data_IF_702695746309
#
_entry.id   IF_702695746309
#
_cell.length_a   1.000
_cell.length_b   1.000
_cell.length_c   1.000
_cell.angle_alpha   90.00
_cell.angle_beta   90.00
_cell.angle_gamma   90.00
#
_symmetry.space_group_name_H-M   'P 1'
#
loop_
_entity.id
_entity.type
_entity.pdbx_description
1 polymer ?
2 polymer ?
3 non-polymer ?
#
# COMPACT_ATOMS: atom_id res chain seq x y z
N UNK A 4 -18.28 34.13 -35.02
CA UNK A 4 -19.48 33.53 -35.59
C UNK A 4 -20.65 33.57 -34.61
N UNK A 5 -21.55 32.60 -34.74
CA UNK A 5 -22.77 32.59 -33.95
C UNK A 5 -22.49 32.23 -32.49
N UNK A 6 -23.52 32.37 -31.66
CA UNK A 6 -23.47 31.91 -30.28
C UNK A 6 -23.61 30.40 -30.16
N UNK A 7 -23.80 29.69 -31.28
CA UNK A 7 -23.75 28.24 -31.26
C UNK A 7 -22.31 27.76 -31.18
N UNK A 8 -21.41 28.39 -31.95
CA UNK A 8 -19.99 28.11 -31.81
C UNK A 8 -19.53 28.34 -30.37
N UNK A 9 -20.18 29.27 -29.66
CA UNK A 9 -19.88 29.49 -28.26
C UNK A 9 -20.08 28.22 -27.44
N UNK A 10 -21.29 27.67 -27.45
CA UNK A 10 -21.57 26.52 -26.61
C UNK A 10 -21.11 25.20 -27.22
N UNK A 11 -20.66 25.19 -28.48
CA UNK A 11 -19.90 24.04 -28.97
C UNK A 11 -18.49 24.02 -28.40
N UNK A 12 -18.00 25.15 -27.90
CA UNK A 12 -16.78 25.16 -27.10
C UNK A 12 -17.08 24.77 -25.66
N UNK A 13 -18.19 25.27 -25.12
CA UNK A 13 -18.58 24.93 -23.76
C UNK A 13 -18.85 23.44 -23.60
N UNK A 14 -19.26 22.78 -24.68
CA UNK A 14 -19.47 21.34 -24.66
C UNK A 14 -18.20 20.57 -24.99
N UNK A 15 -17.39 21.09 -25.92
CA UNK A 15 -16.12 20.45 -26.23
C UNK A 15 -15.10 20.59 -25.12
N UNK A 16 -15.19 21.67 -24.33
CA UNK A 16 -14.31 21.82 -23.18
C UNK A 16 -14.81 21.00 -22.00
N UNK A 17 -16.13 20.95 -21.81
CA UNK A 17 -16.70 20.13 -20.74
C UNK A 17 -16.31 18.67 -20.90
N UNK A 18 -16.28 18.18 -22.13
CA UNK A 18 -15.87 16.80 -22.37
C UNK A 18 -14.41 16.59 -22.02
N UNK A 19 -13.55 17.55 -22.37
CA UNK A 19 -12.13 17.44 -22.05
C UNK A 19 -11.90 17.31 -20.55
N UNK A 20 -12.74 17.94 -19.74
CA UNK A 20 -12.63 17.80 -18.29
C UNK A 20 -12.94 16.37 -17.85
N UNK A 21 -14.06 15.82 -18.33
CA UNK A 21 -14.47 14.49 -17.90
C UNK A 21 -13.48 13.44 -18.37
N UNK A 22 -12.95 13.60 -19.58
CA UNK A 22 -11.91 12.69 -20.06
C UNK A 22 -10.73 12.68 -19.09
N UNK A 23 -10.24 13.86 -18.73
CA UNK A 23 -9.15 13.96 -17.76
C UNK A 23 -9.53 13.27 -16.45
N UNK A 24 -10.68 13.64 -15.89
CA UNK A 24 -11.15 13.01 -14.66
C UNK A 24 -11.20 11.50 -14.79
N UNK A 25 -11.68 11.00 -15.93
CA UNK A 25 -11.82 9.55 -16.09
C UNK A 25 -10.47 8.87 -16.19
N UNK A 26 -9.51 9.46 -16.91
CA UNK A 26 -8.18 8.88 -16.96
C UNK A 26 -7.56 8.80 -15.56
N UNK A 27 -7.80 9.81 -14.73
CA UNK A 27 -7.22 9.80 -13.39
C UNK A 27 -7.87 8.72 -12.53
N UNK A 28 -9.17 8.50 -12.69
CA UNK A 28 -9.85 7.51 -11.86
C UNK A 28 -9.56 6.09 -12.32
N UNK A 29 -9.42 5.88 -13.63
CA UNK A 29 -9.08 4.55 -14.12
C UNK A 29 -7.64 4.21 -13.74
N UNK A 30 -6.75 5.20 -13.73
CA UNK A 30 -5.37 4.93 -13.36
C UNK A 30 -5.25 4.59 -11.88
N UNK A 31 -6.04 5.25 -11.03
CA UNK A 31 -6.08 4.87 -9.62
C UNK A 31 -6.61 3.45 -9.45
N UNK A 32 -7.70 3.13 -10.14
CA UNK A 32 -8.28 1.80 -10.04
C UNK A 32 -7.34 0.74 -10.59
N UNK A 33 -6.54 1.08 -11.59
CA UNK A 33 -5.52 0.14 -12.06
C UNK A 33 -4.48 -0.12 -10.98
N UNK A 34 -4.14 0.91 -10.20
CA UNK A 34 -3.12 0.75 -9.16
C UNK A 34 -3.64 -0.09 -8.00
N UNK A 35 -4.91 0.08 -7.63
CA UNK A 35 -5.54 -0.83 -6.67
C UNK A 35 -5.36 -2.28 -7.11
N UNK A 36 -5.68 -2.57 -8.37
CA UNK A 36 -5.58 -3.93 -8.88
C UNK A 36 -4.14 -4.41 -8.92
N UNK A 37 -3.20 -3.52 -9.25
CA UNK A 37 -1.79 -3.89 -9.21
C UNK A 37 -1.34 -4.14 -7.77
N UNK A 38 -1.78 -3.29 -6.84
CA UNK A 38 -1.43 -3.48 -5.44
C UNK A 38 -1.96 -4.82 -4.92
N UNK A 39 -3.25 -5.09 -5.14
CA UNK A 39 -3.83 -6.36 -4.70
C UNK A 39 -3.09 -7.55 -5.28
N UNK A 40 -2.63 -7.44 -6.53
CA UNK A 40 -1.91 -8.55 -7.15
C UNK A 40 -0.53 -8.71 -6.53
N UNK A 41 0.22 -7.61 -6.41
CA UNK A 41 1.57 -7.69 -5.86
C UNK A 41 1.55 -8.18 -4.42
N UNK A 42 0.55 -7.74 -3.63
CA UNK A 42 0.42 -8.22 -2.26
C UNK A 42 0.24 -9.73 -2.21
N UNK A 43 -0.60 -10.28 -3.09
CA UNK A 43 -0.74 -11.74 -3.14
C UNK A 43 0.55 -12.39 -3.61
N UNK A 44 1.30 -11.73 -4.50
CA UNK A 44 2.54 -12.30 -4.99
C UNK A 44 3.62 -12.29 -3.91
N UNK A 45 3.52 -11.38 -2.94
CA UNK A 45 4.37 -11.46 -1.75
C UNK A 45 4.16 -12.77 -1.01
N UNK A 46 2.94 -12.97 -0.49
CA UNK A 46 2.69 -14.08 0.43
C UNK A 46 3.06 -15.42 -0.19
N UNK A 47 2.87 -15.56 -1.50
CA UNK A 47 3.31 -16.79 -2.16
C UNK A 47 4.83 -16.90 -2.14
N UNK A 48 5.53 -15.78 -2.30
CA UNK A 48 6.98 -15.81 -2.25
C UNK A 48 7.49 -15.96 -0.82
N UNK A 49 6.84 -15.28 0.13
CA UNK A 49 7.18 -15.47 1.54
C UNK A 49 7.05 -16.94 1.93
N UNK A 50 5.90 -17.54 1.60
CA UNK A 50 5.64 -18.93 2.00
C UNK A 50 6.61 -19.87 1.31
N UNK A 51 6.82 -19.69 0.00
CA UNK A 51 7.70 -20.59 -0.73
C UNK A 51 9.14 -20.47 -0.23
N UNK A 52 9.62 -19.24 -0.05
CA UNK A 52 11.00 -19.05 0.40
C UNK A 52 11.22 -19.59 1.80
N UNK A 53 10.17 -19.62 2.63
CA UNK A 53 10.29 -20.25 3.94
C UNK A 53 10.48 -21.76 3.80
N UNK A 54 9.81 -22.38 2.82
CA UNK A 54 10.00 -23.81 2.60
C UNK A 54 11.39 -24.09 2.04
N UNK A 55 11.88 -23.24 1.13
CA UNK A 55 13.21 -23.44 0.58
C UNK A 55 14.27 -23.36 1.66
N UNK A 56 14.12 -22.41 2.59
CA UNK A 56 15.09 -22.27 3.68
C UNK A 56 15.03 -23.47 4.61
N UNK A 57 13.82 -23.92 4.95
CA UNK A 57 13.67 -25.09 5.81
C UNK A 57 14.36 -26.31 5.21
N UNK A 58 14.37 -26.43 3.88
CA UNK A 58 15.09 -27.52 3.24
C UNK A 58 16.59 -27.29 3.20
N UNK A 59 17.03 -26.03 3.12
CA UNK A 59 18.46 -25.75 3.14
C UNK A 59 19.07 -26.13 4.48
N UNK A 60 18.38 -25.78 5.58
CA UNK A 60 18.88 -26.15 6.90
C UNK A 60 18.93 -27.66 7.06
N UNK A 61 17.91 -28.36 6.56
CA UNK A 61 17.87 -29.81 6.68
C UNK A 61 18.88 -30.48 5.75
N UNK A 62 19.17 -29.86 4.61
CA UNK A 62 20.29 -30.33 3.79
C UNK A 62 21.62 -30.04 4.47
N UNK A 63 21.74 -28.88 5.11
CA UNK A 63 22.97 -28.54 5.83
C UNK A 63 23.16 -29.44 7.04
N UNK A 64 22.08 -29.76 7.74
CA UNK A 64 22.19 -30.57 8.95
C UNK A 64 22.62 -32.00 8.63
N UNK A 65 22.20 -32.53 7.48
CA UNK A 65 22.62 -33.86 7.09
C UNK A 65 23.97 -33.87 6.39
N UNK A 66 24.42 -32.72 5.87
CA UNK A 66 25.79 -32.63 5.36
C UNK A 66 26.80 -32.71 6.50
N UNK A 67 26.40 -32.32 7.71
CA UNK A 67 27.28 -32.48 8.86
C UNK A 67 27.28 -33.93 9.32
N UNK A 68 26.11 -34.57 9.36
CA UNK A 68 26.03 -35.96 9.78
C UNK A 68 26.79 -36.87 8.82
N UNK A 69 26.70 -36.60 7.52
CA UNK A 69 27.44 -37.39 6.55
C UNK A 69 28.94 -37.15 6.66
N UNK A 70 29.34 -35.94 7.06
CA UNK A 70 30.76 -35.64 7.20
C UNK A 70 31.36 -36.31 8.43
N UNK A 71 30.57 -36.45 9.50
CA UNK A 71 31.08 -37.05 10.73
C UNK A 71 31.15 -38.57 10.59
N UNK A 72 30.05 -39.20 10.17
CA UNK A 72 30.01 -40.66 10.10
C UNK A 72 31.04 -41.21 9.12
N UNK A 73 31.37 -40.45 8.07
CA UNK A 73 32.40 -40.85 7.12
C UNK A 73 33.79 -40.43 7.56
N UNK A 74 33.92 -39.74 8.69
CA UNK A 74 35.22 -39.33 9.20
C UNK A 74 35.54 -39.94 10.55
N UNK B 5 -27.30 33.36 19.40
CA UNK B 5 -27.93 32.83 18.19
C UNK B 5 -27.02 32.97 16.98
N UNK B 6 -26.57 34.20 16.71
CA UNK B 6 -25.71 34.44 15.55
C UNK B 6 -24.38 33.71 15.68
N UNK B 7 -23.94 33.43 16.91
CA UNK B 7 -22.68 32.72 17.11
C UNK B 7 -22.87 31.22 16.92
N UNK B 8 -23.93 30.66 17.51
CA UNK B 8 -24.15 29.22 17.43
C UNK B 8 -24.63 28.77 16.06
N UNK B 9 -25.25 29.66 15.28
CA UNK B 9 -25.66 29.29 13.93
C UNK B 9 -24.45 29.11 13.02
N UNK B 10 -23.42 29.94 13.20
CA UNK B 10 -22.18 29.75 12.45
C UNK B 10 -21.29 28.70 13.10
N UNK B 11 -21.37 28.55 14.42
CA UNK B 11 -20.57 27.55 15.12
C UNK B 11 -20.97 26.13 14.72
N UNK B 12 -22.20 25.94 14.25
CA UNK B 12 -22.64 24.66 13.70
C UNK B 12 -22.49 24.60 12.18
N UNK B 13 -22.42 25.75 11.51
CA UNK B 13 -22.22 25.74 10.06
C UNK B 13 -20.80 25.31 9.70
N UNK B 14 -19.80 25.83 10.41
CA UNK B 14 -18.43 25.40 10.16
C UNK B 14 -18.19 23.99 10.69
N UNK B 15 -18.79 23.66 11.84
CA UNK B 15 -18.70 22.31 12.36
C UNK B 15 -19.37 21.25 11.51
N UNK B 16 -20.22 21.66 10.57
CA UNK B 16 -20.83 20.74 9.62
C UNK B 16 -19.96 20.53 8.39
N UNK B 17 -19.39 21.61 7.85
CA UNK B 17 -18.45 21.48 6.75
C UNK B 17 -17.13 20.88 7.19
N UNK B 18 -16.78 21.01 8.48
CA UNK B 18 -15.57 20.38 8.98
C UNK B 18 -15.66 18.86 8.93
N UNK B 19 -16.86 18.30 9.07
CA UNK B 19 -17.03 16.87 8.87
C UNK B 19 -16.78 16.49 7.41
N UNK B 20 -17.11 17.39 6.48
CA UNK B 20 -16.81 17.14 5.07
C UNK B 20 -15.32 17.26 4.80
N UNK B 21 -14.65 18.20 5.47
CA UNK B 21 -13.21 18.37 5.31
C UNK B 21 -12.45 17.17 5.87
N UNK B 22 -12.89 16.64 7.02
CA UNK B 22 -12.25 15.46 7.58
C UNK B 22 -12.40 14.28 6.63
N UNK B 23 -13.57 14.14 6.00
CA UNK B 23 -13.77 13.05 5.05
C UNK B 23 -12.93 13.26 3.80
N UNK B 24 -12.83 14.51 3.34
CA UNK B 24 -11.95 14.82 2.21
C UNK B 24 -10.50 14.52 2.54
N UNK B 25 -10.00 15.07 3.65
CA UNK B 25 -8.62 14.83 4.04
C UNK B 25 -8.35 13.36 4.31
N UNK B 26 -9.34 12.63 4.85
CA UNK B 26 -9.15 11.20 5.08
C UNK B 26 -9.03 10.44 3.76
N UNK B 27 -9.68 10.92 2.71
CA UNK B 27 -9.53 10.32 1.38
C UNK B 27 -8.09 10.45 0.89
N UNK B 28 -7.55 11.67 0.93
CA UNK B 28 -6.18 11.92 0.49
C UNK B 28 -5.18 11.03 1.23
N UNK B 29 -5.33 10.92 2.55
CA UNK B 29 -4.37 10.14 3.33
C UNK B 29 -4.48 8.66 2.98
N UNK B 30 -5.70 8.17 2.76
CA UNK B 30 -5.87 6.81 2.27
C UNK B 30 -5.18 6.62 0.93
N UNK B 31 -5.38 7.57 0.02
CA UNK B 31 -4.74 7.53 -1.29
C UNK B 31 -3.22 7.50 -1.15
N UNK B 32 -2.68 8.36 -0.27
CA UNK B 32 -1.24 8.44 -0.11
C UNK B 32 -0.68 7.19 0.57
N UNK B 33 -1.41 6.66 1.56
CA UNK B 33 -0.93 5.47 2.26
C UNK B 33 -0.84 4.28 1.32
N UNK B 34 -1.85 4.10 0.47
CA UNK B 34 -1.84 2.98 -0.47
C UNK B 34 -0.67 3.09 -1.44
N UNK B 35 -0.37 4.30 -1.90
CA UNK B 35 0.81 4.51 -2.73
C UNK B 35 2.08 4.09 -1.99
N UNK B 36 2.15 4.40 -0.69
CA UNK B 36 3.30 3.99 0.11
C UNK B 36 3.40 2.47 0.18
N UNK B 37 2.27 1.80 0.40
CA UNK B 37 2.27 0.33 0.43
C UNK B 37 2.69 -0.23 -0.92
N UNK B 38 2.11 0.30 -2.00
CA UNK B 38 2.46 -0.18 -3.34
C UNK B 38 3.95 -0.06 -3.60
N UNK B 39 4.56 1.05 -3.20
CA UNK B 39 6.00 1.21 -3.37
C UNK B 39 6.76 0.18 -2.54
N UNK B 40 6.30 -0.07 -1.32
CA UNK B 40 6.96 -1.05 -0.46
C UNK B 40 6.77 -2.47 -0.99
N UNK B 41 5.52 -2.83 -1.30
CA UNK B 41 5.24 -4.20 -1.75
C UNK B 41 6.02 -4.56 -3.00
N UNK B 42 6.26 -3.59 -3.89
CA UNK B 42 6.94 -3.89 -5.14
C UNK B 42 8.41 -4.25 -4.91
N UNK B 43 9.12 -3.44 -4.12
CA UNK B 43 10.52 -3.75 -3.86
C UNK B 43 10.67 -5.01 -3.01
N UNK B 44 9.68 -5.32 -2.18
CA UNK B 44 9.74 -6.55 -1.40
C UNK B 44 9.55 -7.77 -2.29
N UNK B 45 8.62 -7.70 -3.24
CA UNK B 45 8.47 -8.78 -4.21
C UNK B 45 9.75 -8.98 -5.01
N UNK B 46 10.46 -7.89 -5.31
CA UNK B 46 11.69 -8.00 -6.10
C UNK B 46 12.78 -8.70 -5.31
N UNK B 47 12.99 -8.29 -4.05
CA UNK B 47 13.95 -8.96 -3.19
C UNK B 47 13.58 -10.43 -3.00
N UNK B 48 12.31 -10.70 -2.72
CA UNK B 48 11.87 -12.08 -2.54
C UNK B 48 12.10 -12.91 -3.80
N UNK B 49 12.01 -12.29 -4.98
CA UNK B 49 12.29 -13.03 -6.21
C UNK B 49 13.78 -13.30 -6.36
N UNK B 50 14.63 -12.35 -5.95
CA UNK B 50 16.07 -12.59 -5.96
C UNK B 50 16.44 -13.65 -4.93
N UNK B 51 15.90 -13.53 -3.71
CA UNK B 51 16.14 -14.53 -2.68
C UNK B 51 15.72 -15.91 -3.15
N UNK B 52 14.50 -16.01 -3.70
CA UNK B 52 14.01 -17.28 -4.21
C UNK B 52 14.96 -17.88 -5.24
N UNK B 53 15.65 -17.04 -6.00
CA UNK B 53 16.63 -17.54 -6.96
C UNK B 53 17.86 -18.10 -6.25
N UNK B 54 18.39 -17.35 -5.27
CA UNK B 54 19.57 -17.80 -4.55
C UNK B 54 19.29 -19.09 -3.77
N UNK B 55 18.07 -19.22 -3.23
CA UNK B 55 17.76 -20.39 -2.41
C UNK B 55 17.72 -21.66 -3.25
N UNK B 56 17.04 -21.62 -4.40
CA UNK B 56 17.02 -22.80 -5.27
C UNK B 56 18.40 -23.10 -5.83
N UNK B 57 19.21 -22.07 -6.09
CA UNK B 57 20.59 -22.28 -6.50
C UNK B 57 21.39 -22.96 -5.40
N UNK B 58 21.20 -22.53 -4.15
CA UNK B 58 21.94 -23.12 -3.04
C UNK B 58 21.42 -24.51 -2.69
N UNK B 59 20.12 -24.77 -2.91
CA UNK B 59 19.58 -26.10 -2.65
C UNK B 59 20.27 -27.13 -3.53
N UNK B 60 20.46 -26.81 -4.81
CA UNK B 60 21.07 -27.76 -5.73
C UNK B 60 22.58 -27.85 -5.53
N UNK B 61 23.22 -26.75 -5.12
CA UNK B 61 24.64 -26.82 -4.76
C UNK B 61 24.86 -27.78 -3.60
N UNK B 62 24.00 -27.72 -2.58
CA UNK B 62 24.11 -28.64 -1.46
C UNK B 62 23.82 -30.07 -1.88
N UNK B 63 22.99 -30.26 -2.91
CA UNK B 63 22.67 -31.61 -3.37
C UNK B 63 23.90 -32.31 -3.93
N UNK B 64 24.69 -31.61 -4.76
CA UNK B 64 25.89 -32.21 -5.32
C UNK B 64 26.97 -32.36 -4.26
N UNK B 65 27.08 -31.38 -3.35
CA UNK B 65 28.03 -31.48 -2.25
C UNK B 65 27.74 -32.67 -1.34
N UNK B 66 26.50 -33.16 -1.35
CA UNK B 66 26.13 -34.35 -0.59
C UNK B 66 26.67 -35.63 -1.21
N UNK B 67 27.05 -35.59 -2.49
CA UNK B 67 27.51 -36.80 -3.16
C UNK B 67 28.99 -37.06 -2.87
N UNK B 68 29.78 -36.00 -2.66
CA UNK B 68 31.17 -36.20 -2.25
C UNK B 68 31.26 -36.88 -0.89
N UNK B 69 30.30 -36.62 -0.01
CA UNK B 69 30.23 -37.36 1.25
C UNK B 69 29.87 -38.82 1.01
N UNK B 70 29.07 -39.09 -0.03
CA UNK B 70 28.72 -40.46 -0.39
C UNK B 70 29.92 -41.25 -0.89
N UNK B 71 31.01 -40.57 -1.25
CA UNK B 71 32.23 -41.22 -1.69
C UNK B 71 33.02 -41.76 -0.49
N UNK C 2 -29.28 20.68 22.06
CA UNK C 2 -28.85 21.65 21.06
C UNK C 2 -27.44 22.14 21.38
N UNK C 3 -27.33 23.03 22.37
CA UNK C 3 -26.01 23.40 22.87
C UNK C 3 -25.34 22.21 23.55
N UNK C 4 -26.13 21.29 24.09
CA UNK C 4 -25.59 20.04 24.61
C UNK C 4 -25.12 19.11 23.50
N UNK C 5 -25.65 19.28 22.28
CA UNK C 5 -25.26 18.47 21.14
C UNK C 5 -24.14 19.09 20.32
N UNK C 6 -23.97 20.42 20.38
CA UNK C 6 -22.87 21.05 19.65
C UNK C 6 -21.53 20.65 20.24
N UNK C 7 -21.39 20.70 21.56
CA UNK C 7 -20.11 20.40 22.17
C UNK C 7 -19.74 18.93 22.02
N UNK C 8 -20.74 18.04 21.98
CA UNK C 8 -20.45 16.64 21.71
C UNK C 8 -20.05 16.44 20.25
N UNK C 9 -20.69 17.18 19.34
CA UNK C 9 -20.28 17.16 17.94
C UNK C 9 -18.85 17.65 17.77
N UNK C 10 -18.56 18.85 18.31
CA UNK C 10 -17.21 19.40 18.23
C UNK C 10 -16.19 18.51 18.93
N UNK C 11 -16.62 17.77 19.96
CA UNK C 11 -15.72 16.84 20.62
C UNK C 11 -15.31 15.72 19.66
N UNK C 12 -16.25 15.23 18.86
CA UNK C 12 -15.94 14.17 17.90
C UNK C 12 -15.01 14.67 16.81
N UNK C 13 -15.33 15.83 16.22
CA UNK C 13 -14.49 16.47 15.21
C UNK C 13 -13.05 16.52 15.70
N UNK C 14 -12.85 16.99 16.93
CA UNK C 14 -11.50 17.07 17.48
C UNK C 14 -10.88 15.69 17.62
N UNK C 15 -11.65 14.71 18.10
CA UNK C 15 -11.12 13.35 18.22
C UNK C 15 -10.74 12.80 16.85
N UNK C 16 -11.56 13.08 15.83
CA UNK C 16 -11.24 12.62 14.49
C UNK C 16 -10.07 13.39 13.89
N UNK C 17 -9.98 14.69 14.19
CA UNK C 17 -8.86 15.49 13.69
C UNK C 17 -7.53 15.02 14.26
N UNK C 18 -7.52 14.56 15.51
CA UNK C 18 -6.28 14.06 16.08
C UNK C 18 -5.94 12.67 15.54
N UNK C 19 -6.95 11.88 15.18
CA UNK C 19 -6.68 10.59 14.54
C UNK C 19 -6.06 10.79 13.16
N UNK C 20 -6.59 11.75 12.40
CA UNK C 20 -5.97 12.11 11.12
C UNK C 20 -4.52 12.53 11.32
N UNK C 21 -4.26 13.36 12.34
CA UNK C 21 -2.90 13.82 12.58
C UNK C 21 -1.98 12.66 12.94
N UNK C 22 -2.47 11.72 13.75
CA UNK C 22 -1.68 10.54 14.07
C UNK C 22 -1.31 9.78 12.80
N UNK C 23 -2.27 9.62 11.89
CA UNK C 23 -2.00 8.93 10.64
C UNK C 23 -1.05 9.73 9.76
N UNK C 24 -1.33 11.02 9.59
CA UNK C 24 -0.50 11.86 8.72
C UNK C 24 0.93 11.91 9.24
N UNK C 25 1.10 12.10 10.55
CA UNK C 25 2.44 12.14 11.12
C UNK C 25 3.11 10.77 11.03
N UNK C 26 2.35 9.70 11.23
CA UNK C 26 2.91 8.37 11.07
C UNK C 26 3.46 8.13 9.68
N UNK C 27 2.73 8.57 8.66
CA UNK C 27 3.23 8.49 7.29
C UNK C 27 4.51 9.28 7.12
N UNK C 28 4.54 10.52 7.64
CA UNK C 28 5.70 11.39 7.45
C UNK C 28 6.97 10.78 8.02
N UNK C 29 6.85 9.89 9.01
CA UNK C 29 8.02 9.23 9.57
C UNK C 29 8.53 8.12 8.66
N UNK C 30 7.66 7.18 8.30
CA UNK C 30 8.10 5.94 7.66
C UNK C 30 8.50 6.11 6.21
N UNK C 31 8.18 7.22 5.56
CA UNK C 31 8.68 7.52 4.21
C UNK C 31 9.50 8.80 4.32
N UNK C 32 10.80 8.64 4.56
CA UNK C 32 11.69 9.76 4.76
C UNK C 32 13.05 9.43 4.16
N UNK C 33 13.81 10.47 3.85
CA UNK C 33 15.10 10.34 3.17
C UNK C 33 14.97 9.56 1.86
X LIG D 1 -1.31 2.83 -14.07
X LIG E 1 -5.81 5.07 -18.09
X LIG F 1 -3.90 10.53 -15.51
X LIG G 1 4.04 8.64 -1.19
X LIG H 1 9.39 0.47 -6.22
#
# INVERSE_FOLDING_TARGET
>A
MANNDAVLKRLEQKGAEADQIIEYLKQQVSLLKEKAILQATLREEKKLRVENAKLKKEIEELKQELIQAEIQNGVKQIP
>B
MANNDAVLKRLEQKGAEADQIIEYLKQQVSLLKEKAILQATLREEKKLRVENAKLKKEIEELKQELIQAEIQNGVKQIP
>C
MSLQALESRQDDILKRLYELKAAVDGLSKMIQTPDADLDVTLEHHHHHH
>D hetero
1 IOD I
>E hetero
1 IOD I
>F hetero
1 IOD I
>G hetero
1 IOD I
>H hetero
1 IOD I
#
